data_IF_451592242431
#
_entry.id   IF_451592242431
#
_cell.length_a   1.000
_cell.length_b   1.000
_cell.length_c   1.000
_cell.angle_alpha   90.00
_cell.angle_beta   90.00
_cell.angle_gamma   90.00
#
_symmetry.space_group_name_H-M   'P 1'
#
loop_
_entity.id
_entity.type
_entity.pdbx_description
1 polymer ?
#
# COMPACT_ATOMS: atom_id res chain seq x y z
N UNK A 1 5.63 -60.83 29.89
CA UNK A 1 4.76 -59.40 29.23
C UNK A 1 4.42 -58.02 29.85
N UNK A 2 5.37 -57.43 29.89
CA UNK A 2 4.73 -55.72 30.56
C UNK A 2 3.47 -55.96 30.42
N UNK A 3 2.75 -55.28 31.54
CA UNK A 3 0.97 -54.94 31.68
C UNK A 3 0.78 -53.60 30.79
N UNK A 4 -0.22 -53.90 29.27
CA UNK A 4 -0.33 -52.58 28.66
C UNK A 4 -0.74 -51.06 29.64
N UNK A 5 -0.97 -51.48 30.88
CA UNK A 5 -1.15 -50.42 31.67
C UNK A 5 0.14 -49.53 31.89
N UNK A 6 0.99 -50.42 32.16
CA UNK A 6 2.55 -49.97 32.74
C UNK A 6 2.94 -49.90 31.62
N UNK A 7 2.80 -50.27 30.47
CA UNK A 7 3.27 -49.05 29.46
C UNK A 7 2.76 -48.04 29.20
N UNK A 8 1.29 -47.53 29.11
CA UNK A 8 0.93 -46.66 28.56
C UNK A 8 0.73 -45.66 29.89
N UNK A 9 1.10 -45.65 30.95
CA UNK A 9 1.61 -44.59 31.81
C UNK A 9 2.68 -44.29 31.83
N UNK A 10 3.72 -45.36 31.77
CA UNK A 10 4.82 -44.44 31.20
C UNK A 10 5.29 -43.64 30.29
N UNK A 11 4.88 -44.03 28.88
CA UNK A 11 4.35 -43.26 27.79
C UNK A 11 3.89 -41.97 28.19
N UNK A 12 2.65 -41.67 29.22
CA UNK A 12 2.22 -40.67 29.55
C UNK A 12 2.91 -39.56 30.51
N UNK A 13 3.76 -40.17 31.14
CA UNK A 13 4.74 -39.72 32.02
C UNK A 13 5.85 -39.14 31.05
N UNK A 14 6.52 -39.54 30.29
CA UNK A 14 7.21 -39.36 28.87
C UNK A 14 6.82 -38.34 28.18
N UNK A 15 5.76 -37.99 27.77
CA UNK A 15 4.58 -36.62 27.12
C UNK A 15 4.52 -35.71 27.91
N UNK A 16 4.13 -35.94 29.16
CA UNK A 16 3.87 -35.09 30.18
C UNK A 16 5.26 -33.99 30.68
N UNK A 17 6.54 -34.72 30.87
CA UNK A 17 7.86 -34.42 30.89
C UNK A 17 8.35 -33.81 29.43
N UNK A 18 7.62 -34.17 28.30
CA UNK A 18 8.51 -33.16 27.02
C UNK A 18 7.63 -32.54 26.99
N UNK A 19 6.49 -32.00 26.82
CA UNK A 19 5.44 -30.82 26.78
C UNK A 19 5.77 -30.19 27.85
N UNK A 20 6.17 -30.29 28.85
CA UNK A 20 6.65 -29.31 30.30
C UNK A 20 7.88 -28.52 29.63
N UNK A 21 8.46 -29.57 29.50
CA UNK A 21 10.61 -28.92 28.95
C UNK A 21 10.28 -28.04 27.28
N UNK A 22 8.74 -28.26 26.64
CA UNK A 22 8.79 -27.46 25.49
C UNK A 22 7.92 -26.53 26.04
N UNK A 23 6.90 -26.48 26.73
CA UNK A 23 5.92 -25.00 27.13
C UNK A 23 7.33 -24.26 28.10
N UNK A 24 7.86 -24.72 28.67
CA UNK A 24 9.28 -23.99 29.38
C UNK A 24 10.22 -23.00 28.39
N UNK A 25 10.65 -23.68 27.80
CA UNK A 25 11.28 -23.53 26.93
C UNK A 25 10.43 -22.47 25.85
N UNK A 26 9.67 -22.82 25.77
CA UNK A 26 8.98 -21.71 24.59
C UNK A 26 7.90 -20.02 25.52
N UNK A 27 8.14 -20.59 26.61
CA UNK A 27 7.76 -19.10 27.65
C UNK A 27 8.25 -18.36 28.12
N UNK A 28 10.01 -18.80 27.96
CA UNK A 28 11.33 -18.15 28.70
C UNK A 28 11.74 -17.55 27.16
N UNK A 29 11.32 -18.14 25.79
CA UNK A 29 12.16 -18.09 24.86
C UNK A 29 11.25 -16.65 23.97
N UNK A 30 9.68 -16.94 24.33
CA UNK A 30 8.77 -15.83 23.48
C UNK A 30 8.78 -14.17 23.51
N UNK A 31 9.47 -14.07 25.23
CA UNK A 31 9.18 -12.64 24.94
C UNK A 31 11.09 -12.02 25.29
N UNK A 32 11.67 -12.81 24.76
CA UNK A 32 13.50 -12.69 24.42
C UNK A 32 13.26 -12.28 23.01
N UNK A 33 12.37 -12.99 22.41
CA UNK A 33 12.50 -12.77 20.55
C UNK A 33 11.46 -11.65 20.50
N UNK A 34 10.32 -11.80 20.96
CA UNK A 34 9.79 -10.15 20.49
C UNK A 34 10.99 -9.14 21.20
N UNK A 35 11.16 -9.20 22.20
CA UNK A 35 11.90 -7.98 22.71
C UNK A 35 13.48 -7.82 21.25
N UNK A 36 13.99 -8.74 21.03
CA UNK A 36 14.79 -8.88 20.17
C UNK A 36 14.25 -8.56 18.43
N UNK A 37 12.87 -8.79 18.02
CA UNK A 37 12.02 -8.16 16.75
C UNK A 37 11.84 -6.64 17.41
N UNK A 38 11.25 -6.18 17.75
CA UNK A 38 11.12 -5.14 18.64
C UNK A 38 12.60 -3.74 18.29
N UNK A 39 13.44 -4.63 18.86
CA UNK A 39 14.75 -3.72 18.61
C UNK A 39 15.20 -3.85 17.29
N UNK A 40 14.93 -4.56 16.51
CA UNK A 40 16.14 -4.58 15.07
C UNK A 40 14.60 -3.93 14.71
N UNK A 41 13.46 -3.98 14.25
CA UNK A 41 12.87 -3.44 13.84
C UNK A 41 12.66 -1.63 14.19
N UNK A 42 13.04 -1.25 15.46
CA UNK A 42 13.50 -0.07 15.64
C UNK A 42 14.89 0.56 14.85
N UNK A 43 15.68 -0.54 15.17
CA UNK A 43 16.92 -0.21 14.37
C UNK A 43 17.15 -0.22 12.82
N UNK A 44 15.92 -0.81 11.80
CA UNK A 44 15.52 -0.65 10.90
C UNK A 44 15.03 0.94 10.87
N UNK A 45 13.93 0.65 11.34
CA UNK A 45 12.97 2.31 11.06
C UNK A 45 14.39 3.49 10.82
N UNK A 46 15.30 3.34 11.78
CA UNK A 46 16.31 4.62 12.21
C UNK A 46 17.39 4.45 10.99
N UNK A 47 17.64 3.19 10.67
CA UNK A 47 18.75 2.99 9.65
C UNK A 47 17.83 3.27 8.12
N UNK A 48 16.76 3.19 8.12
CA UNK A 48 16.06 3.14 6.94
C UNK A 48 16.31 4.95 6.55
N UNK A 49 15.01 5.54 7.56
CA UNK A 49 14.97 7.16 8.00
C UNK A 49 16.03 7.69 8.56
N UNK A 50 17.16 8.54 8.88
CA UNK A 50 18.24 8.58 9.69
C UNK A 50 17.66 9.75 10.40
N UNK A 51 17.04 10.56 9.36
CA UNK A 51 16.00 11.97 10.02
C UNK A 51 15.19 12.34 10.01
N UNK A 52 14.17 10.84 10.71
CA UNK A 52 13.11 11.27 11.10
C UNK A 52 13.16 10.88 13.09
N UNK A 53 12.41 11.84 14.07
CA UNK A 53 12.44 11.51 14.92
C UNK A 53 11.76 10.87 15.71
N UNK A 54 9.98 10.14 14.89
CA UNK A 54 9.06 9.74 15.82
C UNK A 54 8.94 8.84 14.46
N UNK A 55 8.18 8.07 14.38
CA UNK A 55 7.69 6.47 13.95
C UNK A 55 6.41 6.51 14.00
N UNK A 56 5.09 6.29 13.61
CA UNK A 56 4.25 6.25 13.54
C UNK A 56 3.43 5.21 13.13
N UNK A 57 2.80 3.69 13.67
CA UNK A 57 2.89 3.13 12.93
C UNK A 57 1.09 3.11 12.26
N UNK A 58 0.71 2.56 11.24
CA UNK A 58 -0.45 2.60 10.40
C UNK A 58 -0.43 1.49 10.01
N UNK A 59 -1.73 0.36 10.40
CA UNK A 59 -1.95 -0.89 10.06
C UNK A 59 -2.74 -0.82 8.63
N UNK A 60 -2.30 -1.67 7.65
CA UNK A 60 -3.33 -1.67 6.73
C UNK A 60 -3.30 -3.37 6.12
N UNK A 61 -3.60 -4.45 6.51
CA UNK A 61 -3.98 -5.74 6.56
C UNK A 61 -3.05 -6.20 7.43
N UNK A 62 -2.10 -7.26 6.70
CA UNK A 62 -1.02 -7.85 6.88
C UNK A 62 0.49 -6.81 6.84
N UNK A 63 0.21 -5.60 6.68
CA UNK A 63 1.37 -4.83 6.03
C UNK A 63 1.02 -3.84 7.63
N UNK A 64 2.58 -2.93 7.99
CA UNK A 64 2.01 -1.72 8.96
C UNK A 64 3.19 -0.52 8.28
N UNK A 65 2.96 0.39 7.58
CA UNK A 65 3.35 1.44 7.83
C UNK A 65 4.37 2.69 8.87
N UNK A 66 5.35 2.93 8.89
CA UNK A 66 5.56 3.52 9.72
C UNK A 66 5.81 4.87 9.25
N UNK A 67 5.03 6.02 9.54
CA UNK A 67 4.98 7.21 9.36
C UNK A 67 6.15 7.81 9.81
N UNK A 68 7.36 8.60 9.13
CA UNK A 68 8.26 9.26 9.66
C UNK A 68 8.46 10.28 9.96
N UNK A 69 8.79 11.08 11.24
CA UNK A 69 8.23 12.18 11.54
C UNK A 69 9.87 13.21 11.73
N UNK A 70 10.28 14.37 11.47
CA UNK A 70 10.77 15.33 12.34
C UNK A 70 10.35 16.36 12.41
N UNK A 71 10.02 16.40 13.77
CA UNK A 71 9.35 17.60 14.72
C UNK A 71 7.83 17.18 13.99
N UNK A 72 7.48 18.20 13.56
CA UNK A 72 5.71 18.24 12.58
C UNK A 72 5.64 18.22 11.02
N UNK A 73 7.03 17.60 10.57
CA UNK A 73 7.08 17.45 9.04
C UNK A 73 7.44 16.09 9.04
N UNK A 74 6.50 15.72 7.92
CA UNK A 74 7.01 14.04 7.29
C UNK A 74 7.94 14.33 7.05
N UNK A 75 9.01 13.24 6.60
CA UNK A 75 10.02 13.12 6.21
C UNK A 75 10.46 11.66 5.43
N UNK A 76 9.67 10.94 5.72
CA UNK A 76 9.27 9.56 4.58
C UNK A 76 8.32 8.33 5.17
N UNK A 77 8.48 7.34 5.03
CA UNK A 77 7.22 6.62 5.50
C UNK A 77 8.22 4.95 5.01
N UNK A 78 8.32 4.43 6.12
CA UNK A 78 9.13 2.50 6.11
C UNK A 78 7.76 1.82 5.97
N UNK A 79 7.79 0.95 5.43
CA UNK A 79 6.79 0.15 5.04
C UNK A 79 7.51 -1.62 5.66
N UNK A 80 6.63 -1.93 6.37
CA UNK A 80 6.81 -3.60 6.87
C UNK A 80 5.96 -4.32 6.21
N UNK A 81 6.36 -4.99 5.43
CA UNK A 81 5.55 -6.19 4.91
C UNK A 81 6.44 -7.64 4.64
N UNK A 82 5.18 -8.44 4.40
CA UNK A 82 5.59 -10.25 4.22
C UNK A 82 5.64 -10.31 2.70
N UNK A 83 6.41 -11.39 2.57
CA UNK A 83 6.62 -12.08 0.62
C UNK A 83 7.22 -13.64 0.96
N UNK A 84 6.84 -13.77 0.62
CA UNK A 84 7.28 -15.62 0.12
C UNK A 84 8.19 -15.70 -1.19
N UNK A 85 9.37 -16.23 0.18
CA UNK A 85 10.45 -16.47 -0.61
C UNK A 85 10.57 -17.83 -0.82
N UNK A 86 11.88 -18.29 -1.39
CA UNK A 86 12.54 -19.78 -1.60
C UNK A 86 12.28 -20.74 0.30
N UNK A 87 12.97 -20.07 1.03
CA UNK A 87 12.71 -21.03 2.34
C UNK A 87 11.41 -20.84 3.40
N UNK A 88 10.65 -19.57 2.82
CA UNK A 88 9.87 -19.28 3.80
C UNK A 88 8.93 -18.20 3.26
N UNK A 89 7.99 -17.63 4.61
CA UNK A 89 7.79 -16.09 4.54
C UNK A 89 8.83 -15.40 5.10
N UNK A 90 9.15 -14.47 4.62
CA UNK A 90 10.36 -13.15 4.54
C UNK A 90 9.61 -11.77 5.18
N UNK A 91 9.98 -11.21 6.23
CA UNK A 91 9.42 -9.62 6.76
C UNK A 91 10.38 -8.12 6.23
N UNK A 92 9.95 -8.03 5.62
CA UNK A 92 10.83 -7.22 5.01
C UNK A 92 10.48 -5.57 5.50
N UNK A 93 11.44 -4.54 5.56
CA UNK A 93 11.41 -3.07 5.69
C UNK A 93 11.69 -2.49 4.63
N UNK A 94 10.64 -1.63 3.71
CA UNK A 94 11.19 -0.73 2.65
C UNK A 94 11.46 1.05 3.41
N UNK A 95 12.40 1.64 2.99
CA UNK A 95 12.27 3.40 3.47
C UNK A 95 12.11 3.65 1.88
N UNK A 96 11.19 5.07 1.77
CA UNK A 96 10.51 5.75 1.08
C UNK A 96 11.04 7.09 1.64
N UNK A 97 11.83 8.24 1.00
CA UNK A 97 11.23 9.70 1.27
C UNK A 97 10.26 10.11 0.62
N UNK A 98 9.77 11.61 1.10
CA UNK A 98 8.84 12.48 0.96
C UNK A 98 9.08 12.60 -0.64
N UNK A 99 9.74 12.33 -1.52
CA UNK A 99 10.35 12.58 -2.80
C UNK A 99 10.02 10.91 -3.42
N UNK A 100 9.67 10.62 -3.14
CA UNK A 100 9.11 8.81 -4.04
C UNK A 100 10.46 8.20 -4.15
N UNK A 101 11.47 8.18 -3.46
CA UNK A 101 12.23 7.59 -3.36
C UNK A 101 12.89 6.42 -2.29
N UNK A 102 13.70 5.47 -2.90
CA UNK A 102 14.03 4.68 -1.55
C UNK A 102 14.71 4.90 -1.13
N UNK A 103 15.32 5.06 -0.24
CA UNK A 103 16.12 4.92 1.02
C UNK A 103 16.76 3.89 1.08
N UNK A 104 16.31 2.70 1.34
CA UNK A 104 16.58 1.79 1.11
C UNK A 104 15.68 0.40 2.10
N UNK A 105 16.22 -0.52 2.00
CA UNK A 105 15.56 -1.91 2.19
C UNK A 105 16.08 -2.24 3.28
N UNK A 106 15.45 -3.29 4.38
CA UNK A 106 16.11 -4.61 5.32
C UNK A 106 15.25 -5.37 5.46
N UNK A 107 16.12 -6.60 5.80
CA UNK A 107 15.57 -8.35 6.09
C UNK A 107 15.72 -8.74 7.23
N UNK A 108 13.96 -8.08 7.72
CA UNK A 108 13.65 -7.98 9.37
C UNK A 108 13.96 -9.74 9.80
N UNK A 109 13.29 -10.23 9.39
CA UNK A 109 13.35 -11.57 9.16
C UNK A 109 13.24 -13.05 8.10
N UNK A 110 14.06 -14.11 7.69
CA UNK A 110 13.73 -14.92 6.55
C UNK A 110 14.13 -15.96 7.26
N UNK A 111 13.61 -17.01 6.62
CA UNK A 111 14.37 -18.67 6.52
C UNK A 111 14.94 -19.26 5.34
N UNK A 112 15.66 -18.42 4.22
CA UNK A 112 16.46 -18.74 2.77
C UNK A 112 17.63 -19.32 3.84
N UNK A 113 17.68 -20.42 2.50
CA UNK A 113 18.93 -21.36 2.97
C UNK A 113 20.21 -20.37 2.93
N UNK A 114 21.37 -19.86 3.70
CA UNK A 114 22.57 -19.50 4.38
C UNK A 114 23.76 -19.72 2.85
N UNK A 115 24.57 -18.83 2.73
CA UNK A 115 25.01 -18.53 1.37
C UNK A 115 24.48 -18.88 0.10
N UNK A 116 22.88 -18.78 -0.41
CA UNK A 116 22.24 -18.94 -1.20
C UNK A 116 21.04 -17.67 -1.01
N UNK A 117 19.95 -17.74 -0.53
CA UNK A 117 19.02 -17.15 -0.23
C UNK A 117 19.12 -15.99 0.73
N UNK A 118 19.81 -16.23 1.06
CA UNK A 118 20.14 -15.26 2.64
C UNK A 118 21.04 -14.08 2.54
N UNK A 119 21.79 -14.50 1.04
CA UNK A 119 22.46 -13.22 0.54
C UNK A 119 21.95 -12.10 0.22
N UNK A 120 20.39 -11.92 -0.27
CA UNK A 120 19.39 -11.03 -0.06
C UNK A 120 20.03 -9.88 1.03
N UNK A 121 20.21 -10.34 2.39
CA UNK A 121 20.29 -9.43 3.28
C UNK A 121 22.09 -8.41 3.15
N UNK A 122 22.93 -8.98 2.37
CA UNK A 122 24.01 -8.14 1.69
C UNK A 122 24.00 -7.04 1.12
N UNK A 123 24.85 -6.18 1.32
CA UNK A 123 25.05 -4.79 0.85
C UNK A 123 24.92 -4.90 -0.34
N UNK A 124 25.32 -5.80 -1.13
CA UNK A 124 25.77 -5.76 -2.44
C UNK A 124 24.36 -5.91 -3.51
N UNK A 125 23.43 -6.38 -2.17
CA UNK A 125 21.77 -6.77 -3.13
C UNK A 125 21.24 -5.45 -2.75
N UNK A 126 21.21 -4.90 -1.54
CA UNK A 126 20.18 -3.88 -1.01
C UNK A 126 20.72 -2.70 -1.21
N UNK A 127 21.67 -2.59 -1.68
CA UNK A 127 22.04 -1.10 -1.90
C UNK A 127 21.53 -1.02 -3.38
N UNK A 128 21.05 -1.67 -4.40
CA UNK A 128 20.67 -1.61 -5.42
C UNK A 128 19.28 -0.91 -5.76
N UNK A 129 18.87 -1.12 -4.55
CA UNK A 129 17.59 -0.12 -4.57
C UNK A 129 17.71 1.03 -4.00
N UNK A 130 18.50 1.18 -3.28
CA UNK A 130 18.72 3.18 -2.38
C UNK A 130 18.64 4.46 -3.88
N UNK A 131 17.44 5.08 -3.91
CA UNK A 131 18.05 5.94 -4.68
C UNK A 131 16.77 5.51 -5.45
N UNK A 132 16.37 4.57 -6.22
CA UNK A 132 15.06 4.35 -6.86
C UNK A 132 14.08 4.52 -6.90
N UNK A 133 13.43 5.16 -7.75
CA UNK A 133 11.61 5.91 -7.76
C UNK A 133 11.07 4.75 -7.46
N UNK A 134 9.88 5.01 -6.12
CA UNK A 134 9.07 3.97 -6.44
C UNK A 134 8.39 3.84 -7.80
N UNK A 135 8.55 4.28 -8.57
CA UNK A 135 7.74 4.04 -9.86
C UNK A 135 8.49 3.37 -10.87
N UNK A 136 9.52 3.01 -10.69
CA UNK A 136 10.59 2.39 -10.98
C UNK A 136 10.00 1.06 -11.21
N UNK A 137 10.16 0.44 -12.07
CA UNK A 137 9.75 -1.43 -12.57
C UNK A 137 10.32 -2.60 -11.68
N UNK A 138 11.62 -2.39 -10.91
CA UNK A 138 12.28 -3.11 -10.02
C UNK A 138 12.58 -4.43 -10.40
N UNK A 139 12.41 -4.40 -12.10
CA UNK A 139 12.59 -5.95 -12.95
C UNK A 139 14.36 -6.68 -12.57
N UNK A 140 14.02 -7.82 -12.27
CA UNK A 140 15.36 -8.69 -12.38
C UNK A 140 15.85 -9.04 -13.20
N UNK A 141 17.45 -8.66 -13.42
CA UNK A 141 17.81 -8.88 -14.62
C UNK A 141 17.76 -7.86 -15.29
N UNK A 142 17.20 -6.55 -15.61
CA UNK A 142 17.03 -5.38 -15.88
C UNK A 142 17.38 -4.17 -14.96
N UNK A 143 16.87 -3.97 -13.95
CA UNK A 143 16.84 -2.35 -13.29
C UNK A 143 17.94 -3.18 -11.67
N UNK A 144 17.59 -4.26 -11.66
CA UNK A 144 17.95 -5.07 -10.30
C UNK A 144 18.62 -6.38 -10.38
N UNK A 145 20.12 -6.41 -10.18
CA UNK A 145 20.84 -8.12 -10.56
C UNK A 145 20.03 -9.12 -9.92
N UNK A 146 19.79 -10.31 -10.17
CA UNK A 146 19.68 -11.36 -9.10
C UNK A 146 21.38 -12.16 -8.97
N UNK A 147 20.76 -12.79 -7.41
CA UNK A 147 21.91 -13.09 -6.51
C UNK A 147 21.77 -14.65 -7.38
N UNK A 148 23.25 -14.77 -7.88
CA UNK A 148 23.31 -16.11 -8.13
C UNK A 148 22.85 -17.82 -7.60
N UNK A 149 22.03 -18.56 -7.69
CA UNK A 149 21.42 -19.38 -7.46
C UNK A 149 20.56 -18.97 -6.56
N UNK A 150 20.13 -18.13 -6.19
CA UNK A 150 19.02 -17.81 -5.49
C UNK A 150 17.32 -17.04 -5.97
N UNK A 151 17.72 -17.02 -7.31
CA UNK A 151 17.04 -16.14 -8.18
C UNK A 151 15.03 -15.95 -7.99
N UNK A 152 15.15 -17.15 -7.36
CA UNK A 152 13.31 -17.00 -6.96
C UNK A 152 13.26 -15.92 -5.42
N UNK A 153 14.52 -15.97 -4.59
CA UNK A 153 14.46 -14.60 -3.35
C UNK A 153 14.81 -13.54 -3.95
N UNK A 154 15.49 -13.23 -4.72
CA UNK A 154 15.56 -12.26 -5.36
C UNK A 154 14.52 -11.60 -6.03
N UNK A 155 14.01 -12.29 -6.90
CA UNK A 155 12.58 -12.04 -7.55
C UNK A 155 11.61 -11.37 -6.48
N UNK A 156 10.90 -11.80 -5.27
CA UNK A 156 10.74 -12.19 -4.84
C UNK A 156 10.75 -10.65 -3.63
N UNK A 157 11.69 -10.65 -3.22
CA UNK A 157 12.32 -9.49 -2.87
C UNK A 157 12.03 -8.03 -3.53
N UNK A 158 12.46 -7.92 -5.04
CA UNK A 158 12.08 -7.16 -5.81
C UNK A 158 10.83 -6.62 -6.10
N UNK A 159 10.07 -8.19 -6.03
CA UNK A 159 8.55 -8.04 -7.16
C UNK A 159 7.57 -7.36 -5.32
N UNK A 160 8.50 -7.63 -4.47
CA UNK A 160 7.58 -7.19 -3.00
C UNK A 160 7.84 -5.81 -3.04
N UNK A 161 9.61 -5.16 -3.03
CA UNK A 161 9.34 -3.99 -3.48
C UNK A 161 8.47 -3.11 -4.15
N UNK A 162 8.89 -3.71 -5.79
CA UNK A 162 7.98 -2.90 -6.45
C UNK A 162 5.99 -2.57 -6.01
N UNK A 163 5.69 -4.04 -5.63
CA UNK A 163 4.56 -3.18 -5.04
C UNK A 163 4.02 -2.55 -3.95
N UNK A 164 4.69 -2.57 -2.57
CA UNK A 164 5.31 -1.75 -2.19
C UNK A 164 5.41 -0.31 -1.83
N UNK A 165 6.61 0.27 -3.32
CA UNK A 165 7.23 1.40 -3.47
C UNK A 165 5.63 1.72 -4.43
N UNK A 166 5.12 0.89 -5.32
CA UNK A 166 3.75 1.66 -6.02
C UNK A 166 2.77 1.99 -5.08
N UNK A 167 2.78 1.24 -3.63
CA UNK A 167 1.46 1.68 -2.80
C UNK A 167 1.64 2.65 -1.79
N UNK A 168 2.99 2.97 -1.38
CA UNK A 168 3.62 4.22 -0.88
C UNK A 168 3.41 5.51 -2.09
N UNK A 169 3.78 5.31 -3.24
CA UNK A 169 3.76 6.28 -4.13
C UNK A 169 2.22 6.85 -4.40
N UNK A 170 1.25 5.73 -4.14
CA UNK A 170 -0.37 6.17 -4.19
C UNK A 170 -0.65 7.18 -2.96
N UNK A 171 0.00 6.84 -1.69
CA UNK A 171 -0.16 7.45 -0.38
C UNK A 171 0.88 8.80 -0.19
N UNK A 172 1.62 8.40 -1.02
CA UNK A 172 3.04 10.02 -0.72
C UNK A 172 2.61 10.89 -1.87
N UNK A 173 2.70 10.72 -3.97
CA UNK A 173 1.87 11.50 -4.27
C UNK A 173 0.75 12.03 -3.54
N UNK A 174 1.06 13.27 -3.31
CA UNK A 174 -0.11 13.88 -2.88
C UNK A 174 -1.51 13.40 -3.33
N UNK A 175 -2.25 12.28 -3.08
CA UNK A 175 -3.40 13.15 -3.07
C UNK A 175 -2.97 14.40 -2.84
N UNK A 176 -3.21 15.06 -4.17
CA UNK A 176 -4.47 16.15 -3.80
C UNK A 176 -5.39 14.73 -3.86
N UNK A 177 -5.69 15.34 -2.90
CA UNK A 177 -7.16 16.30 -2.77
C UNK A 177 -7.58 17.04 -3.39
N UNK A 178 -7.84 16.95 -4.89
CA UNK A 178 -9.05 17.16 -4.76
C UNK A 178 -9.90 16.93 -4.46
N UNK A 179 -10.15 16.85 -2.87
CA UNK A 179 -10.54 18.30 -1.92
C UNK A 179 -10.18 19.27 -3.60
N UNK A 180 -11.41 19.59 -4.67
CA UNK A 180 -11.30 20.69 -4.93
C UNK A 180 -11.66 22.05 -3.63
N UNK A 181 -10.39 22.38 -3.51
CA UNK A 181 -10.46 23.93 -2.90
C UNK A 181 -11.57 25.04 -4.09
N UNK A 182 -12.63 24.22 -3.77
CA UNK A 182 -14.08 25.08 -4.77
C UNK A 182 -13.59 26.84 -3.85
N UNK A 183 -13.30 26.58 -3.02
CA UNK A 183 -12.97 28.45 -2.67
C UNK A 183 -12.13 29.14 -3.41
N UNK A 184 -11.22 28.49 -4.21
CA UNK A 184 -10.17 28.96 -5.52
C UNK A 184 -10.84 29.35 -6.96
N UNK A 185 -12.03 28.44 -7.20
CA UNK A 185 -12.09 28.41 -8.08
C UNK A 185 -13.68 29.51 -8.37
N UNK A 186 -13.58 30.22 -9.56
CA UNK A 186 -14.48 31.44 -9.69
C UNK A 186 -16.13 30.60 -9.79
N UNK A 187 -17.18 31.50 -9.52
CA UNK A 187 -18.57 31.21 -9.49
C UNK A 187 -19.09 31.30 -10.74
N UNK A 188 -18.87 30.18 -11.50
CA UNK A 188 -19.28 29.65 -12.83
C UNK A 188 -19.97 28.83 -13.61
N UNK A 189 -20.44 28.52 -14.94
CA UNK A 189 -20.93 27.05 -15.30
C UNK A 189 -19.65 26.65 -15.78
N UNK A 190 -19.25 25.47 -15.97
CA UNK A 190 -17.79 25.15 -16.90
C UNK A 190 -18.36 23.64 -17.29
N UNK A 191 -17.91 23.33 -18.85
CA UNK A 191 -18.60 22.33 -19.40
C UNK A 191 -17.22 21.28 -19.31
N UNK A 192 -17.15 20.04 -18.99
CA UNK A 192 -16.54 18.76 -18.89
C UNK A 192 -17.10 18.16 -20.00
N UNK A 193 -16.02 17.18 -20.20
CA UNK A 193 -16.20 15.34 -21.25
C UNK A 193 -15.39 14.88 -20.78
N UNK A 194 -15.89 13.38 -20.81
CA UNK A 194 -15.16 11.90 -20.71
C UNK A 194 -15.30 10.71 -21.65
N UNK A 195 -14.62 10.13 -21.59
CA UNK A 195 -15.31 8.27 -22.11
C UNK A 195 -15.88 8.04 -21.07
N UNK A 196 -17.10 7.32 -21.30
CA UNK A 196 -17.85 6.65 -20.78
C UNK A 196 -18.18 5.19 -21.34
N UNK A 197 -18.97 4.27 -20.95
CA UNK A 197 -18.96 3.06 -21.31
C UNK A 197 -19.84 2.79 -23.14
N UNK A 198 -20.68 3.82 -22.62
CA UNK A 198 -21.38 3.87 -24.55
C UNK A 198 -20.84 5.05 -25.41
N UNK A 199 -20.21 5.81 -24.75
CA UNK A 199 -19.61 7.10 -25.68
C UNK A 199 -19.51 8.00 -24.65
N UNK A 200 -19.14 9.42 -25.14
CA UNK A 200 -18.37 10.54 -24.53
C UNK A 200 -19.80 10.93 -23.36
N UNK A 201 -19.66 11.57 -22.32
CA UNK A 201 -20.85 12.32 -21.45
C UNK A 201 -20.17 13.71 -21.41
N UNK A 202 -20.71 14.56 -21.82
CA UNK A 202 -20.82 16.35 -21.18
C UNK A 202 -21.86 16.11 -20.12
N UNK A 203 -20.99 17.09 -19.31
CA UNK A 203 -21.83 17.47 -18.30
C UNK A 203 -21.31 19.11 -18.02
N UNK A 204 -22.05 19.47 -17.40
CA UNK A 204 -22.25 20.59 -16.93
C UNK A 204 -22.27 21.07 -15.30
N UNK A 205 -21.57 21.77 -14.47
CA UNK A 205 -21.43 21.92 -13.54
C UNK A 205 -21.17 23.30 -13.00
N UNK A 206 -22.42 23.64 -12.41
CA UNK A 206 -22.27 24.85 -11.79
C UNK A 206 -21.87 24.95 -10.18
N UNK A 207 -21.16 26.42 -10.18
CA UNK A 207 -20.15 26.50 -9.19
C UNK A 207 -21.01 28.18 -8.67
N UNK A 208 -20.90 27.74 -7.25
CA UNK A 208 -21.28 28.90 -6.33
C UNK A 208 -21.23 29.06 -4.79
N UNK A 209 -20.13 30.28 -4.84
CA UNK A 209 -19.59 30.10 -3.31
C UNK A 209 -18.56 29.12 -3.15
N UNK A 210 -17.76 29.26 -4.03
CA UNK A 210 -17.08 27.85 -3.81
C UNK A 210 -17.73 26.04 -3.22
N UNK A 211 -19.31 25.92 -4.19
CA UNK A 211 -19.46 24.86 -4.16
C UNK A 211 -20.02 24.55 -5.15
N UNK A 212 -20.08 22.92 -5.42
CA UNK A 212 -20.96 22.43 -6.37
C UNK A 212 -22.18 22.57 -6.28
N UNK A 213 -22.90 23.12 -7.06
CA UNK A 213 -24.40 23.11 -6.54
C UNK A 213 -25.31 22.47 -7.44
N UNK A 214 -25.02 22.40 -8.75
CA UNK A 214 -25.61 21.90 -9.82
C UNK A 214 -24.80 20.65 -10.97
N UNK A 215 -25.27 19.67 -11.09
CA UNK A 215 -24.13 19.16 -12.21
C UNK A 215 -25.53 18.48 -12.99
N UNK A 216 -25.47 19.01 -14.23
CA UNK A 216 -26.50 18.53 -15.48
C UNK A 216 -25.92 17.54 -16.93
N UNK A 217 -26.04 16.79 -16.58
CA UNK A 217 -25.68 16.14 -17.74
C UNK A 217 -26.70 16.72 -19.27
N UNK A 218 -25.22 17.33 -20.22
CA UNK A 218 -25.97 17.81 -21.66
C UNK A 218 -26.29 15.91 -22.31
N UNK A 219 -25.20 15.80 -22.42
CA UNK A 219 -25.21 15.07 -24.20
C UNK A 219 -24.56 13.69 -23.10
N UNK A 220 -24.86 12.63 -23.21
CA UNK A 220 -24.72 11.10 -23.16
C UNK A 220 -24.99 9.79 -24.18
N UNK A 221 -24.00 8.85 -24.31
CA UNK A 221 -24.44 8.07 -25.28
C UNK A 221 -24.75 6.46 -24.31
N UNK A 222 -24.60 7.14 -22.85
CA UNK A 222 -24.80 5.99 -22.13
C UNK A 222 -25.74 4.98 -22.35
N UNK A 223 -25.93 3.35 -21.91
CA UNK A 223 -26.61 2.76 -22.13
C UNK A 223 -28.20 3.40 -21.18
N UNK A 224 -29.40 3.57 -21.39
CA UNK A 224 -30.33 4.24 -20.90
C UNK A 224 -31.00 3.79 -19.73
N UNK A 225 -30.98 2.23 -19.45
CA UNK A 225 -31.33 1.45 -18.84
C UNK A 225 -30.61 1.19 -17.15
N UNK A 226 -29.10 1.46 -17.94
CA UNK A 226 -27.97 1.34 -16.41
C UNK A 226 -27.07 2.71 -16.67
N UNK A 227 -26.58 3.36 -17.55
CA UNK A 227 -25.66 4.30 -17.42
C UNK A 227 -26.54 5.57 -16.92
N UNK A 228 -27.53 5.40 -18.11
CA UNK A 228 -28.61 6.49 -17.86
C UNK A 228 -29.53 6.70 -16.76
N UNK A 229 -29.28 5.46 -15.89
CA UNK A 229 -29.90 5.92 -13.95
C UNK A 229 -28.85 5.77 -13.08
N UNK A 230 -27.85 5.92 -13.99
CA UNK A 230 -26.63 5.63 -12.86
C UNK A 230 -26.38 6.91 -12.90
N UNK A 231 -25.96 7.81 -13.74
CA UNK A 231 -25.46 9.26 -13.56
C UNK A 231 -26.20 10.54 -12.42
N UNK A 232 -27.83 10.33 -12.72
CA UNK A 232 -28.09 11.55 -11.41
C UNK A 232 -28.37 10.79 -10.09
N UNK A 233 -27.99 9.60 -9.75
CA UNK A 233 -27.50 9.08 -8.53
C UNK A 233 -26.47 9.56 -8.28
N UNK A 234 -25.01 9.85 -9.51
CA UNK A 234 -23.92 9.85 -8.86
C UNK A 234 -23.60 11.24 -8.78
N UNK A 235 -24.37 12.18 -9.56
CA UNK A 235 -24.12 13.33 -9.41
C UNK A 235 -24.71 13.91 -8.33
N UNK A 236 -25.69 13.51 -7.63
CA UNK A 236 -26.58 14.09 -6.39
C UNK A 236 -25.84 13.82 -5.19
N UNK A 237 -24.66 12.47 -5.35
CA UNK A 237 -23.81 12.04 -4.84
C UNK A 237 -22.61 12.97 -4.37
N UNK A 238 -22.33 13.36 -6.01
CA UNK A 238 -21.25 14.43 -5.89
C UNK A 238 -21.31 15.72 -5.06
N UNK A 239 -22.57 16.41 -5.43
CA UNK A 239 -23.07 17.48 -4.58
C UNK A 239 -23.32 17.01 -3.07
N UNK A 240 -23.99 16.52 -2.72
CA UNK A 240 -24.30 16.08 -1.45
C UNK A 240 -22.67 15.69 -0.86
N UNK A 241 -21.69 15.10 -0.96
CA UNK A 241 -20.41 15.07 -0.62
C UNK A 241 -19.49 16.45 -0.83
N UNK A 242 -19.49 17.33 -1.73
CA UNK A 242 -19.08 17.87 -2.23
C UNK A 242 -16.96 17.42 -2.86
N UNK A 243 -17.55 16.28 -3.09
CA UNK A 243 -16.31 15.32 -3.36
C UNK A 243 -16.45 14.71 -4.64
N UNK A 244 -15.73 14.71 -5.74
CA UNK A 244 -16.19 13.44 -7.19
C UNK A 244 -15.73 12.08 -6.80
N UNK A 245 -14.81 11.94 -5.48
CA UNK A 245 -14.51 10.86 -5.30
C UNK A 245 -15.50 9.53 -4.68
N UNK A 246 -17.04 10.08 -5.21
CA UNK A 246 -17.97 8.70 -4.67
C UNK A 246 -17.81 7.05 -4.87
N UNK A 247 -18.92 6.67 -4.55
CA UNK A 247 -19.11 5.46 -4.64
C UNK A 247 -19.55 5.32 -6.06
N UNK A 248 -18.99 4.51 -6.72
CA UNK A 248 -19.53 4.08 -8.17
C UNK A 248 -20.80 3.29 -8.03
N UNK A 249 -21.89 3.35 -8.67
CA UNK A 249 -23.44 2.48 -9.02
C UNK A 249 -22.85 1.08 -9.69
N UNK A 250 -23.14 0.33 -8.72
CA UNK A 250 -23.65 -1.22 -8.67
C UNK A 250 -23.77 -1.45 -10.31
N UNK A 251 -23.24 -2.31 -11.18
CA UNK A 251 -23.69 -2.54 -12.59
C UNK A 251 -23.20 -1.63 -13.38
N UNK A 252 -23.01 -0.47 -12.96
CA UNK A 252 -22.55 0.91 -13.94
C UNK A 252 -21.23 1.54 -13.73
N UNK A 253 -20.08 0.59 -13.49
CA UNK A 253 -18.74 1.24 -13.02
C UNK A 253 -17.94 2.05 -14.28
N UNK A 254 -17.95 1.80 -15.59
CA UNK A 254 -17.51 2.46 -16.21
C UNK A 254 -18.18 3.74 -16.59
N UNK A 255 -19.68 3.78 -17.14
CA UNK A 255 -20.45 4.78 -16.85
C UNK A 255 -20.22 5.79 -15.73
N UNK A 256 -20.02 5.51 -13.90
CA UNK A 256 -19.93 6.39 -12.91
C UNK A 256 -18.66 6.32 -12.62
N UNK A 257 -17.25 5.83 -13.58
CA UNK A 257 -15.93 6.72 -13.34
C UNK A 257 -16.28 7.82 -14.91
N UNK A 258 -16.47 7.56 -16.06
CA UNK A 258 -16.43 8.32 -17.23
C UNK A 258 -17.60 9.84 -16.65
N UNK A 259 -18.79 9.68 -15.79
CA UNK A 259 -19.09 10.93 -15.17
C UNK A 259 -18.31 11.75 -14.07
N UNK A 260 -17.43 11.01 -13.28
CA UNK A 260 -16.46 11.67 -12.36
C UNK A 260 -15.64 12.39 -12.96
N UNK A 261 -14.91 11.69 -14.24
CA UNK A 261 -13.99 11.96 -15.35
C UNK A 261 -14.07 13.41 -15.91
N UNK A 262 -15.50 13.69 -16.53
CA UNK A 262 -16.15 14.39 -17.12
C UNK A 262 -16.25 15.60 -15.87
N UNK A 263 -17.05 15.47 -14.47
CA UNK A 263 -16.77 16.03 -13.65
C UNK A 263 -14.92 17.22 -13.45
N UNK A 264 -14.31 16.05 -12.88
CA UNK A 264 -13.03 16.75 -13.15
C UNK A 264 -12.39 17.45 -14.09
N UNK A 265 -12.91 16.93 -15.47
CA UNK A 265 -11.97 18.24 -16.71
C UNK A 265 -13.56 19.18 -16.85
N UNK A 266 -14.73 19.22 -16.14
CA UNK A 266 -15.09 20.57 -16.38
C UNK A 266 -14.36 21.40 -14.81
N UNK A 267 -13.60 20.70 -14.01
CA UNK A 267 -13.24 21.47 -12.75
C UNK A 267 -11.62 21.88 -12.97
N UNK A 268 -10.83 21.36 -13.99
CA UNK A 268 -9.74 21.15 -14.16
C UNK A 268 -9.95 22.99 -15.15
N UNK A 269 -10.63 22.93 -15.79
CA UNK A 269 -10.99 24.05 -16.70
C UNK A 269 -11.32 25.37 -16.11
N UNK A 270 -11.93 25.19 -14.66
CA UNK A 270 -12.25 25.76 -13.60
C UNK A 270 -11.56 26.65 -13.43
N UNK A 271 -9.61 26.05 -12.78
CA UNK A 271 -8.51 26.23 -12.47
C UNK A 271 -7.65 26.95 -13.35
N UNK A 272 -8.24 27.12 -14.81
CA UNK A 272 -7.39 27.57 -15.89
C UNK A 272 -6.08 26.89 -16.67
N UNK A 273 -6.02 25.55 -16.05
CA UNK A 273 -5.16 24.80 -16.86
C UNK A 273 -5.96 24.40 -18.55
#
# INVERSE_FOLDING_TARGET
MQSPVRLGVTLMIICIVAAGLLAFTNAKTEPIIAEHEQTELQTALKELLPMADTFEPVSEGEKVFYRAQKGNKDVGVVAVFSQKGFGGVMKLALGVDTEGKVTGFKVLQHSETPGLGARITETNFTDQFVGKSTTDDFQVGKDVQAISGATISSRSVAGGIKLIASEINKQLSPHDEDTLNLNQIPDGVYEGQAGGFGGDIKVKVTITGGQVVDIQVVEDSETPDIGGRALPKISEKIISAQDVNVDNVSGATYSSEGLKAAVTDALSKAKGE
#
